data_IF_623733049693
#
_entry.id   IF_623733049693
#
_cell.length_a   1.000
_cell.length_b   1.000
_cell.length_c   1.000
_cell.angle_alpha   90.00
_cell.angle_beta   90.00
_cell.angle_gamma   90.00
#
_symmetry.space_group_name_H-M   'P 1'
#
loop_
_entity.id
_entity.type
_entity.pdbx_description
1 polymer ?
#
# COMPACT_ATOMS: atom_id res chain seq x y z
N UNK A 1 12.03 -8.66 21.14
CA UNK A 1 12.54 -7.82 20.32
C UNK A 1 11.66 -6.34 20.41
N UNK A 2 12.56 -5.25 20.39
CA UNK A 2 11.76 -3.59 20.39
C UNK A 2 10.70 -3.12 19.63
N UNK A 3 9.18 -3.91 19.99
CA UNK A 3 8.30 -3.51 19.60
C UNK A 3 7.54 -1.84 19.87
N UNK A 4 7.34 -1.45 19.36
CA UNK A 4 6.49 -0.29 19.93
C UNK A 4 5.12 -0.47 19.33
N UNK A 5 3.78 -0.47 20.51
CA UNK A 5 2.56 -0.10 19.99
C UNK A 5 2.51 1.55 19.93
N UNK A 6 1.68 1.39 18.54
CA UNK A 6 0.77 2.69 18.49
C UNK A 6 -0.31 2.70 18.18
N UNK A 7 -1.09 4.05 18.43
CA UNK A 7 -2.66 4.31 18.37
C UNK A 7 -2.93 4.36 19.46
N UNK A 8 -4.61 3.99 20.00
CA UNK A 8 -4.96 4.33 20.69
C UNK A 8 -4.56 2.87 21.66
N UNK A 9 -4.02 1.98 21.22
CA UNK A 9 -3.60 0.64 22.31
C UNK A 9 -2.83 1.21 23.24
N UNK A 10 -1.61 2.40 23.18
CA UNK A 10 -0.76 2.75 24.61
C UNK A 10 -1.94 3.76 25.44
N UNK A 11 -3.33 3.61 25.39
CA UNK A 11 -4.51 4.34 26.19
C UNK A 11 -4.80 3.27 27.09
N UNK A 12 -4.26 1.86 27.12
CA UNK A 12 -4.86 0.66 27.68
C UNK A 12 -3.62 -0.18 28.20
N UNK A 13 -4.01 0.34 30.17
CA UNK A 13 -3.04 -0.54 31.04
C UNK A 13 -3.28 -1.75 30.85
N UNK A 14 -3.71 -2.75 30.17
CA UNK A 14 -4.13 -4.19 29.97
C UNK A 14 -2.95 -4.19 29.10
N UNK A 15 -2.55 -3.53 27.94
CA UNK A 15 -1.55 -3.66 26.67
C UNK A 15 -0.24 -3.32 27.78
N UNK A 16 -0.01 -2.33 28.07
CA UNK A 16 0.75 -1.82 28.94
C UNK A 16 1.23 -3.30 30.15
N UNK A 17 0.62 -3.70 31.34
CA UNK A 17 0.66 -4.84 31.91
C UNK A 17 1.09 -5.73 30.89
N UNK A 18 0.76 -6.63 29.99
CA UNK A 18 1.20 -7.37 28.97
C UNK A 18 2.78 -7.06 28.85
N UNK A 19 2.84 -5.93 28.55
CA UNK A 19 4.11 -5.58 27.80
C UNK A 19 3.81 -5.18 25.97
N UNK A 20 2.36 -4.90 25.66
CA UNK A 20 2.32 -4.90 24.34
C UNK A 20 2.73 -3.49 23.79
N UNK A 21 2.41 -2.87 25.10
CA UNK A 21 3.09 -1.07 25.17
C UNK A 21 3.99 -0.81 25.96
N UNK A 22 4.88 0.24 26.15
CA UNK A 22 5.80 0.77 26.56
C UNK A 22 5.31 2.10 27.82
N UNK A 23 4.16 2.56 27.20
CA UNK A 23 3.60 3.35 27.90
C UNK A 23 2.94 3.74 29.04
N UNK A 24 3.03 3.84 30.14
CA UNK A 24 2.76 4.02 31.23
C UNK A 24 1.14 5.08 31.02
N UNK A 25 -0.17 4.18 30.98
CA UNK A 25 -1.62 5.05 31.01
C UNK A 25 -1.88 5.96 31.67
N UNK A 26 -1.48 5.82 33.24
CA UNK A 26 -1.97 6.14 34.43
C UNK A 26 -1.06 7.41 34.72
N UNK A 27 0.52 7.06 34.40
CA UNK A 27 1.26 8.56 34.53
C UNK A 27 0.79 9.66 33.50
N UNK A 28 0.49 8.73 32.16
CA UNK A 28 0.65 9.83 31.45
C UNK A 28 -0.63 10.38 31.03
N UNK A 29 -2.08 10.10 32.30
CA UNK A 29 -3.37 10.32 32.19
C UNK A 29 -4.22 9.94 30.70
N UNK A 30 -3.54 8.67 30.06
CA UNK A 30 -3.89 8.56 28.67
C UNK A 30 -5.88 7.67 29.08
N UNK A 31 -6.50 7.70 28.07
CA UNK A 31 -8.08 7.65 28.29
C UNK A 31 -8.77 6.42 27.61
N UNK A 32 -9.08 5.40 28.16
CA UNK A 32 -9.14 4.01 28.01
C UNK A 32 -9.96 3.87 26.95
N UNK A 33 -11.31 4.65 27.18
CA UNK A 33 -12.62 4.98 25.90
C UNK A 33 -12.02 5.13 24.33
N UNK A 34 -10.85 5.70 23.95
CA UNK A 34 -10.11 5.79 22.97
C UNK A 34 -10.09 4.70 22.43
N UNK A 35 -9.10 3.45 23.18
CA UNK A 35 -9.28 2.29 22.62
C UNK A 35 -10.26 1.44 22.33
N UNK A 36 -11.05 0.94 23.50
CA UNK A 36 -12.14 0.61 23.76
C UNK A 36 -13.51 1.45 24.70
N UNK A 37 -14.04 1.32 24.12
CA UNK A 37 -15.84 1.28 24.39
C UNK A 37 -17.17 0.89 24.15
N UNK A 38 -18.37 0.74 25.26
CA UNK A 38 -19.34 0.24 24.89
C UNK A 38 -20.06 0.31 23.35
N UNK A 39 -19.89 1.78 23.10
CA UNK A 39 -21.13 2.10 21.95
C UNK A 39 -19.79 1.55 20.58
N UNK A 40 -18.86 1.49 20.58
CA UNK A 40 -17.85 0.65 19.78
C UNK A 40 -18.29 -0.25 18.64
N UNK A 41 -18.81 -0.05 17.50
CA UNK A 41 -19.08 -0.72 16.40
C UNK A 41 -18.04 -1.59 15.87
N UNK A 42 -16.82 -0.99 15.62
CA UNK A 42 -15.53 -1.98 15.09
C UNK A 42 -14.52 -2.65 15.95
N UNK A 43 -14.02 -3.17 15.44
CA UNK A 43 -13.12 -4.55 15.96
C UNK A 43 -12.17 -3.15 16.96
N UNK A 44 -11.36 -2.95 17.75
CA UNK A 44 -10.25 -2.98 18.35
C UNK A 44 -9.26 -2.78 17.46
N UNK A 45 -8.34 -2.37 17.12
CA UNK A 45 -7.03 -2.21 16.45
C UNK A 45 -6.01 -2.17 17.04
N UNK A 46 -4.75 -2.73 17.09
CA UNK A 46 -3.40 -2.46 17.96
C UNK A 46 -2.25 -2.80 17.15
N UNK A 47 -2.03 -1.67 16.26
CA UNK A 47 -0.58 -1.44 15.15
C UNK A 47 0.49 -1.53 16.76
N UNK A 48 1.48 -2.73 15.87
CA UNK A 48 2.80 -3.04 16.36
C UNK A 48 3.67 -3.01 15.77
N UNK A 49 4.78 -1.77 15.54
CA UNK A 49 6.07 -1.60 14.92
C UNK A 49 7.19 -2.30 15.12
N UNK A 50 8.02 -2.87 14.27
CA UNK A 50 9.29 -3.76 14.62
C UNK A 50 10.13 -3.28 13.48
N UNK A 51 11.38 -3.30 14.31
CA UNK A 51 12.18 -2.89 13.31
C UNK A 51 12.36 -3.69 11.95
N UNK A 52 12.67 -2.96 10.65
CA UNK A 52 12.86 -4.06 9.53
C UNK A 52 14.13 -4.57 9.98
N UNK A 53 15.06 -5.12 10.20
CA UNK A 53 16.40 -5.92 10.41
C UNK A 53 15.83 -7.12 10.94
N UNK A 54 14.37 -7.08 11.97
CA UNK A 54 13.75 -8.27 12.75
C UNK A 54 12.56 -8.60 12.31
N UNK A 55 12.03 -7.87 10.80
CA UNK A 55 10.84 -8.14 10.07
C UNK A 55 10.23 -9.69 9.52
N UNK A 56 11.59 -10.46 9.18
CA UNK A 56 11.46 -11.74 8.69
C UNK A 56 11.30 -12.86 9.74
N UNK A 57 12.29 -12.67 10.89
CA UNK A 57 12.29 -13.24 12.30
C UNK A 57 10.78 -13.54 12.57
N UNK A 58 10.56 -12.53 12.55
CA UNK A 58 8.53 -11.95 13.24
C UNK A 58 7.77 -12.89 11.83
N UNK A 59 8.13 -12.23 10.77
CA UNK A 59 7.25 -13.60 9.80
C UNK A 59 7.30 -14.88 10.13
N UNK A 60 8.50 -15.57 10.12
CA UNK A 60 8.84 -16.84 10.80
C UNK A 60 7.80 -17.45 11.62
N UNK A 61 8.05 -16.75 12.95
CA UNK A 61 7.75 -16.86 14.00
C UNK A 61 5.95 -17.43 13.98
N UNK A 62 5.21 -16.08 13.12
CA UNK A 62 3.63 -16.13 13.25
C UNK A 62 3.65 -17.68 12.29
N UNK A 63 4.37 -17.44 11.27
CA UNK A 63 4.32 -19.05 10.59
C UNK A 63 4.42 -20.35 11.66
N UNK A 64 5.32 -20.46 12.28
CA UNK A 64 5.53 -21.31 13.20
C UNK A 64 4.55 -21.21 14.48
N UNK A 65 3.94 -20.57 14.93
CA UNK A 65 3.24 -20.49 15.79
C UNK A 65 2.07 -20.97 15.34
N UNK A 66 1.12 -20.53 14.19
CA UNK A 66 -0.43 -20.68 14.03
C UNK A 66 -0.08 -21.02 12.48
N UNK A 67 1.02 -22.49 12.01
CA UNK A 67 0.81 -22.83 10.69
C UNK A 67 1.24 -22.06 9.20
N UNK A 68 1.11 -22.85 8.50
CA UNK A 68 1.09 -22.35 7.36
C UNK A 68 -0.66 -22.45 6.50
N UNK A 69 -1.13 -23.31 7.05
CA UNK A 69 -2.45 -23.01 6.59
C UNK A 69 -3.41 -22.16 6.75
N UNK A 70 -3.16 -20.84 7.55
CA UNK A 70 -3.71 -20.04 8.34
C UNK A 70 -2.96 -18.78 8.69
N UNK A 71 -1.72 -18.65 8.07
CA UNK A 71 -0.80 -17.81 7.76
C UNK A 71 -0.70 -17.61 6.39
N UNK A 72 -0.90 -16.09 6.35
CA UNK A 72 -0.12 -15.99 4.72
C UNK A 72 0.04 -14.26 4.79
N UNK A 73 0.90 -13.90 4.11
CA UNK A 73 0.94 -12.88 3.84
C UNK A 73 0.09 -11.91 2.96
N UNK A 74 -0.25 -10.62 2.93
CA UNK A 74 -1.40 -10.44 2.72
C UNK A 74 -1.33 -9.73 1.04
N UNK A 75 -2.20 -10.00 -0.16
CA UNK A 75 -1.41 -9.48 -1.15
C UNK A 75 -1.78 -8.08 -1.58
N UNK A 76 -0.87 -7.46 -2.35
CA UNK A 76 -1.44 -5.77 -2.92
C UNK A 76 -1.70 -6.40 -4.46
N UNK A 77 -2.51 -5.77 -4.99
CA UNK A 77 -2.86 -5.28 -6.05
C UNK A 77 -2.31 -4.14 -6.91
N UNK A 78 -1.32 -4.12 -7.90
CA UNK A 78 -0.40 -3.24 -8.44
C UNK A 78 -0.93 -2.79 -8.96
N UNK A 79 -1.39 -1.37 -9.22
CA UNK A 79 -2.21 -0.88 -10.48
C UNK A 79 -0.64 0.16 -11.17
N UNK A 80 -1.97 0.22 -12.51
CA UNK A 80 -0.94 1.29 -13.28
C UNK A 80 -0.94 2.56 -12.87
N UNK A 81 0.31 3.38 -12.35
CA UNK A 81 0.48 4.58 -11.95
C UNK A 81 1.02 5.55 -13.09
N UNK A 82 0.29 6.77 -12.80
CA UNK A 82 0.05 7.53 -13.94
C UNK A 82 1.47 7.81 -14.33
N UNK A 83 2.80 7.92 -13.97
CA UNK A 83 4.26 7.62 -14.87
C UNK A 83 4.43 6.40 -15.21
N UNK A 84 3.96 5.14 -14.71
CA UNK A 84 4.15 3.69 -15.67
C UNK A 84 2.95 4.21 -16.50
N UNK A 85 1.81 4.33 -16.71
CA UNK A 85 1.04 4.29 -17.86
C UNK A 85 1.55 5.04 -18.96
N UNK A 86 2.11 6.27 -18.94
CA UNK A 86 2.72 6.89 -19.83
C UNK A 86 3.69 6.33 -20.28
N UNK A 87 4.69 5.40 -19.70
CA UNK A 87 6.24 4.90 -20.43
C UNK A 87 5.12 3.81 -21.06
N UNK A 88 4.47 3.27 -20.88
CA UNK A 88 3.92 1.78 -21.14
C UNK A 88 3.62 2.32 -22.47
N UNK A 89 2.20 2.60 -22.13
CA UNK A 89 1.49 3.29 -23.33
C UNK A 89 2.67 4.24 -24.45
N UNK A 90 3.03 4.74 -24.31
CA UNK A 90 3.80 5.07 -25.07
C UNK A 90 4.87 4.89 -25.68
N UNK A 91 5.62 4.03 -25.39
CA UNK A 91 6.31 3.01 -25.73
C UNK A 91 5.65 1.97 -26.75
N UNK A 92 4.89 1.56 -26.48
CA UNK A 92 3.31 0.77 -27.41
C UNK A 92 3.23 1.46 -28.53
N UNK A 93 2.95 2.46 -28.69
CA UNK A 93 2.67 3.54 -29.77
C UNK A 93 3.96 3.94 -30.30
N UNK A 94 4.76 3.44 -29.76
CA UNK A 94 6.70 3.95 -30.82
C UNK A 94 7.13 5.50 -30.62
N UNK A 95 6.95 6.12 -29.10
CA UNK A 95 7.13 7.08 -28.61
C UNK A 95 8.97 7.48 -28.22
N UNK A 96 9.79 8.10 -28.36
CA UNK A 96 11.27 7.87 -28.27
C UNK A 96 11.06 7.67 -26.37
N UNK A 97 12.15 7.22 -26.04
CA UNK A 97 12.34 7.23 -24.43
C UNK A 97 12.94 8.34 -24.18
N UNK A 98 13.51 9.63 -25.14
CA UNK A 98 13.71 10.92 -24.40
C UNK A 98 12.64 11.77 -23.67
N UNK A 99 11.24 11.17 -24.98
CA UNK A 99 10.50 11.98 -24.82
C UNK A 99 9.54 11.51 -23.61
N UNK A 100 9.37 9.93 -23.74
CA UNK A 100 8.64 9.56 -22.41
C UNK A 100 9.30 10.04 -20.98
N UNK A 101 10.75 10.07 -20.80
CA UNK A 101 11.34 10.26 -19.82
C UNK A 101 10.96 11.74 -19.35
N UNK A 102 11.08 12.77 -20.07
CA UNK A 102 10.38 13.95 -20.46
C UNK A 102 9.08 14.39 -19.68
N UNK A 103 8.08 13.20 -20.26
CA UNK A 103 6.25 13.25 -19.76
C UNK A 103 6.23 12.44 -18.82
N UNK A 104 7.04 11.82 -18.14
CA UNK A 104 7.14 10.87 -16.48
C UNK A 104 7.50 12.10 -15.42
N UNK A 105 9.04 12.32 -15.69
CA UNK A 105 9.36 13.74 -14.49
C UNK A 105 8.35 14.99 -14.61
N UNK A 106 7.79 15.48 -15.41
CA UNK A 106 6.43 16.58 -15.50
C UNK A 106 5.63 16.01 -14.64
N UNK A 107 5.01 14.78 -14.48
CA UNK A 107 3.97 14.23 -13.68
C UNK A 107 4.34 14.31 -12.56
N UNK A 108 3.62 15.41 -11.52
CA UNK A 108 3.47 15.53 -10.29
C UNK A 108 2.27 14.12 -10.00
N UNK A 109 2.24 13.54 -8.27
CA UNK A 109 1.49 12.93 -7.65
C UNK A 109 -0.39 12.78 -8.00
N UNK A 110 -0.26 14.37 -8.16
CA UNK A 110 -2.15 14.31 -8.53
C UNK A 110 -1.96 14.44 -10.43
N UNK A 111 -2.50 13.19 -10.85
CA UNK A 111 -3.15 13.31 -12.51
C UNK A 111 -4.62 13.89 -12.58
N UNK A 112 -4.15 15.34 -11.99
CA UNK A 112 -5.68 15.94 -12.31
C UNK A 112 -6.28 15.44 -13.42
N UNK A 113 -7.73 15.86 -14.09
CA UNK A 113 -8.16 15.44 -15.18
C UNK A 113 -7.71 15.95 -16.43
N UNK A 114 -6.98 16.99 -16.32
CA UNK A 114 -5.99 18.00 -17.64
C UNK A 114 -4.46 17.45 -17.32
N UNK A 115 -4.42 16.33 -18.21
CA UNK A 115 -2.84 15.96 -18.60
C UNK A 115 -2.40 16.43 -19.11
N UNK A 116 -2.77 17.57 -19.91
CA UNK A 116 -2.16 18.94 -20.28
C UNK A 116 -1.40 19.72 -19.19
N UNK A 117 -2.56 20.16 -18.08
CA UNK A 117 -1.54 20.81 -17.10
C UNK A 117 -0.51 20.63 -16.15
N UNK A 118 -0.77 19.00 -16.23
CA UNK A 118 0.66 18.19 -15.35
C UNK A 118 1.49 18.22 -16.13
N UNK A 119 1.62 18.23 -17.66
CA UNK A 119 2.61 18.31 -18.06
C UNK A 119 3.60 19.61 -19.00
N UNK A 120 3.30 20.71 -18.43
CA UNK A 120 3.53 22.02 -18.95
C UNK A 120 4.91 22.14 -18.73
N UNK A 121 5.56 22.33 -20.64
CA UNK A 121 7.12 22.15 -20.38
C UNK A 121 7.45 20.96 -20.95
N UNK A 122 6.73 19.73 -20.79
CA UNK A 122 7.50 18.53 -21.59
C UNK A 122 5.98 17.86 -22.61
N UNK A 123 5.31 18.47 -23.11
CA UNK A 123 3.80 18.35 -23.95
C UNK A 123 4.93 18.86 -25.24
N UNK A 124 4.80 18.75 -26.23
CA UNK A 124 5.13 18.99 -28.25
C UNK A 124 3.82 19.99 -28.00
N UNK A 125 4.16 21.54 -28.72
CA UNK A 125 3.64 22.37 -29.19
C UNK A 125 2.34 21.97 -30.02
N UNK A 126 1.11 22.42 -29.43
CA UNK A 126 -0.25 21.79 -30.34
C UNK A 126 0.35 21.51 -31.84
N UNK A 127 0.72 22.39 -32.66
CA UNK A 127 1.00 22.35 -34.23
C UNK A 127 2.37 20.71 -34.76
N UNK A 128 2.82 20.20 -33.28
CA UNK A 128 4.26 19.43 -33.43
C UNK A 128 3.23 18.54 -32.95
N UNK A 129 1.92 17.88 -33.17
CA UNK A 129 1.27 16.72 -32.02
C UNK A 129 1.06 16.23 -33.09
N UNK A 130 1.53 14.92 -33.03
CA UNK A 130 1.36 13.47 -34.27
C UNK A 130 -0.17 13.24 -33.85
N UNK A 131 -0.87 12.79 -34.72
CA UNK A 131 -2.36 12.37 -34.45
C UNK A 131 -2.38 10.80 -33.74
N UNK A 132 -1.58 10.34 -33.07
CA UNK A 132 -0.95 9.48 -32.46
C UNK A 132 -1.19 9.71 -30.55
N UNK A 133 -0.81 11.26 -30.36
CA UNK A 133 -0.86 12.12 -29.75
C UNK A 133 -2.21 12.37 -28.79
N UNK A 134 -3.33 12.33 -29.37
CA UNK A 134 -4.69 12.60 -28.78
C UNK A 134 -5.29 10.63 -28.32
N UNK A 135 -4.63 9.90 -28.65
CA UNK A 135 -4.89 7.99 -28.52
C UNK A 135 -3.79 7.98 -27.84
N UNK A 136 -2.58 8.29 -27.78
CA UNK A 136 -1.46 8.52 -26.11
C UNK A 136 -2.15 8.51 -25.24
N UNK A 137 -2.86 10.37 -25.03
CA UNK A 137 -3.19 10.78 -23.95
C UNK A 137 -5.03 9.80 -23.41
N UNK A 138 -5.55 9.30 -24.25
CA UNK A 138 -6.97 8.99 -23.76
C UNK A 138 -6.59 7.27 -23.48
N UNK A 139 -5.61 6.40 -24.09
CA UNK A 139 -4.92 5.39 -23.03
C UNK A 139 -4.23 4.98 -21.98
N UNK A 140 -3.61 6.06 -22.23
CA UNK A 140 -3.09 6.83 -20.46
C UNK A 140 -3.99 6.97 -19.45
N UNK A 141 -5.37 7.21 -19.46
CA UNK A 141 -6.52 8.04 -18.97
C UNK A 141 -7.09 6.74 -18.41
N UNK A 142 -7.13 5.71 -19.67
CA UNK A 142 -7.72 4.71 -19.92
C UNK A 142 -7.43 3.83 -18.87
N UNK A 143 -5.89 3.27 -18.83
CA UNK A 143 -4.96 2.00 -18.36
C UNK A 143 -4.73 2.77 -16.58
N UNK A 144 -4.55 4.29 -16.21
CA UNK A 144 -4.66 4.43 -15.25
C UNK A 144 -5.69 3.75 -13.78
N UNK A 145 -4.86 2.86 -12.60
CA UNK A 145 -5.74 2.45 -12.02
C UNK A 145 -6.27 0.75 -12.42
N UNK A 146 -5.75 0.37 -14.21
CA UNK A 146 -5.93 -0.64 -14.29
C UNK A 146 -4.58 -1.93 -13.50
N UNK A 147 -5.07 -3.03 -12.86
CA UNK A 147 -4.32 -4.20 -12.61
C UNK A 147 -3.47 -4.86 -13.21
N UNK A 148 -2.04 -4.52 -12.44
CA UNK A 148 -0.99 -5.02 -13.64
C UNK A 148 -0.41 -6.22 -13.36
N UNK A 149 -0.39 -6.53 -11.80
CA UNK A 149 0.30 -7.63 -11.07
C UNK A 149 0.14 -7.57 -9.88
N UNK A 150 -0.30 -8.74 -9.16
CA UNK A 150 -0.03 -8.93 -7.67
C UNK A 150 1.47 -8.98 -6.92
N UNK A 151 1.43 -8.51 -5.96
CA UNK A 151 2.77 -8.26 -4.91
C UNK A 151 2.64 -8.49 -3.64
N UNK A 152 3.67 -8.77 -2.66
CA UNK A 152 3.33 -8.88 -1.33
C UNK A 152 3.19 -7.63 -0.42
N UNK A 153 3.03 -7.42 0.26
CA UNK A 153 2.41 -6.29 0.98
C UNK A 153 3.54 -6.51 2.04
N UNK A 154 4.28 -5.53 2.76
CA UNK A 154 5.61 -5.51 3.39
C UNK A 154 5.52 -5.35 4.45
N UNK A 155 4.12 -5.99 5.20
CA UNK A 155 4.19 -6.37 6.56
C UNK A 155 2.55 -6.43 6.95
N UNK A 156 1.89 -6.76 5.56
CA UNK A 156 0.87 -7.75 5.99
C UNK A 156 0.57 -8.98 6.36
N UNK A 157 -0.08 -9.43 7.38
CA UNK A 157 -0.19 -11.14 7.47
C UNK A 157 -1.26 -10.87 7.91
N UNK A 158 -1.47 -12.20 7.55
CA UNK A 158 -3.14 -12.54 8.35
C UNK A 158 -2.97 -13.64 9.07
N UNK A 159 -3.80 -14.20 10.55
CA UNK A 159 -3.80 -15.24 10.75
C UNK A 159 -5.36 -15.42 11.00
N UNK A 160 -5.57 -16.77 10.24
CA UNK A 160 -7.18 -16.79 10.74
C UNK A 160 -7.70 -18.39 11.30
N UNK A 161 -9.14 -17.99 11.96
CA UNK A 161 -8.84 -18.91 12.90
C UNK A 161 -10.00 -20.77 12.35
N UNK A 162 -10.08 -20.58 10.61
CA UNK A 162 -10.24 -22.03 9.73
C UNK A 162 -8.78 -21.64 8.48
N UNK A 163 -8.31 -22.75 8.19
CA UNK A 163 -7.45 -22.45 6.99
C UNK A 163 -8.07 -21.83 5.77
N UNK A 164 -6.74 -20.78 5.44
CA UNK A 164 -7.00 -19.44 4.63
C UNK A 164 -8.08 -19.70 3.17
N UNK A 165 -7.30 -21.27 2.25
CA UNK A 165 -8.33 -21.78 1.59
C UNK A 165 -9.50 -21.16 1.51
N UNK A 166 -10.54 -21.85 2.87
CA UNK A 166 -11.96 -22.03 3.08
C UNK A 166 -12.20 -20.25 3.01
N UNK A 167 -11.30 -19.47 3.40
CA UNK A 167 -11.98 -17.81 3.44
C UNK A 167 -11.72 -16.79 2.17
N UNK A 168 -10.45 -17.32 1.83
CA UNK A 168 -10.01 -16.56 -0.12
C UNK A 168 -9.14 -17.12 -0.75
N UNK A 169 -9.14 -16.83 -1.83
CA UNK A 169 -8.07 -17.30 -2.85
C UNK A 169 -6.23 -17.01 -2.04
N UNK A 170 -5.66 -18.22 -2.30
CA UNK A 170 -4.41 -18.21 -2.24
C UNK A 170 -3.53 -18.46 -3.19
N UNK A 171 -2.17 -18.21 -3.22
CA UNK A 171 -1.20 -18.30 -3.65
C UNK A 171 0.02 -18.38 -3.57
N UNK A 172 1.29 -19.05 -4.16
CA UNK A 172 2.43 -19.01 -2.98
C UNK A 172 3.36 -17.73 -3.39
N UNK A 173 3.77 -17.51 -2.66
CA UNK A 173 4.84 -15.62 -2.56
C UNK A 173 6.04 -16.44 -3.68
N UNK A 174 5.95 -15.70 -4.59
CA UNK A 174 7.33 -15.51 -5.72
C UNK A 174 8.36 -14.54 -5.82
#
# INVERSE_FOLDING_TARGET
MPGQGRGSAADSIVAYVLGITRVDPIEHNLLFERFLHEEMTSMPDIDIDFSTEHREQVIQYIYEKYGWERTGMVCNVVTFQPRMAIRQVGKALGFSNELLDRLAKGVDRWFTEDVEDAMTGAVPPPDMRPKSWQQFLELCREVIDFPRHLSIHNGGMLVTGEPLVDIVPVEPAT
#
